data_IF_970747697796
#
_entry.id   IF_970747697796
#
_cell.length_a   1.000
_cell.length_b   1.000
_cell.length_c   1.000
_cell.angle_alpha   90.00
_cell.angle_beta   90.00
_cell.angle_gamma   90.00
#
_symmetry.space_group_name_H-M   'P 1'
#
loop_
_entity.id
_entity.type
_entity.pdbx_description
1 polymer ?
#
# COMPACT_ATOMS: atom_id res chain seq x y z
N UNK A 1 -15.11 -33.04 35.49
CA UNK A 1 -16.42 -32.13 35.23
C UNK A 1 -15.70 -30.63 35.73
N UNK A 2 -14.80 -30.19 36.49
CA UNK A 2 -14.42 -28.54 36.48
C UNK A 2 -13.50 -28.25 35.57
N UNK A 3 -12.80 -29.32 34.66
CA UNK A 3 -11.85 -29.14 33.89
C UNK A 3 -12.17 -29.08 32.67
N UNK A 4 -13.41 -28.94 32.32
CA UNK A 4 -14.37 -28.73 31.21
C UNK A 4 -14.88 -27.61 30.69
N UNK A 5 -15.28 -26.56 31.84
CA UNK A 5 -15.52 -25.53 32.31
C UNK A 5 -14.60 -24.73 31.53
N UNK A 6 -13.18 -25.05 32.20
CA UNK A 6 -11.87 -23.57 32.08
C UNK A 6 -11.61 -23.69 30.51
N UNK A 7 -11.77 -25.29 29.98
CA UNK A 7 -11.01 -25.12 28.44
C UNK A 7 -12.44 -24.67 27.68
N UNK A 8 -13.84 -24.37 27.89
CA UNK A 8 -14.97 -23.83 27.52
C UNK A 8 -14.49 -22.45 27.18
N UNK A 9 -14.13 -21.78 28.69
CA UNK A 9 -13.97 -20.64 28.61
C UNK A 9 -13.04 -19.61 28.39
N UNK A 10 -11.87 -20.41 27.98
CA UNK A 10 -10.58 -20.21 27.57
C UNK A 10 -10.97 -20.02 25.60
N UNK A 11 -11.60 -21.05 24.95
CA UNK A 11 -12.39 -20.76 23.61
C UNK A 11 -13.04 -19.90 23.67
N UNK A 12 -14.05 -19.29 24.00
CA UNK A 12 -14.74 -18.21 24.81
C UNK A 12 -14.36 -16.51 24.17
N UNK A 13 -12.68 -16.51 24.93
CA UNK A 13 -12.00 -15.81 25.23
C UNK A 13 -10.86 -15.14 24.47
N UNK A 14 -10.76 -16.36 23.46
CA UNK A 14 -10.06 -16.06 22.22
C UNK A 14 -11.47 -15.88 21.09
N UNK A 15 -11.97 -14.57 21.38
CA UNK A 15 -12.82 -13.78 20.86
C UNK A 15 -11.65 -13.06 19.02
N UNK A 16 -12.29 -13.43 18.19
CA UNK A 16 -11.05 -12.83 17.12
C UNK A 16 -10.71 -11.42 16.95
N UNK A 17 -10.07 -10.73 17.88
CA UNK A 17 -9.00 -9.64 17.34
C UNK A 17 -7.90 -10.30 16.37
N UNK A 18 -7.82 -10.30 15.61
CA UNK A 18 -7.05 -10.71 14.53
C UNK A 18 -7.03 -9.11 13.54
N UNK A 19 -6.01 -8.15 14.51
CA UNK A 19 -5.67 -7.01 13.50
C UNK A 19 -5.70 -7.11 12.34
N UNK A 20 -5.95 -6.53 11.32
CA UNK A 20 -5.79 -6.18 10.15
C UNK A 20 -4.09 -5.97 10.05
N UNK A 21 -3.71 -6.10 9.05
CA UNK A 21 -2.49 -5.97 8.57
C UNK A 21 -2.07 -4.29 8.63
N UNK A 22 -0.93 -4.11 9.11
CA UNK A 22 -0.56 -2.77 9.59
C UNK A 22 -1.31 -1.82 8.21
N UNK A 23 -2.02 -0.62 7.91
CA UNK A 23 -2.57 0.28 7.49
C UNK A 23 -4.10 0.06 6.70
N UNK A 24 -4.35 -1.34 7.43
CA UNK A 24 -5.90 -1.59 7.37
C UNK A 24 -6.83 -1.44 8.59
N UNK A 25 -8.37 -1.67 8.34
CA UNK A 25 -9.32 -1.44 9.39
C UNK A 25 -9.60 -0.34 9.91
N UNK A 26 -8.99 0.90 9.67
CA UNK A 26 -9.83 2.07 10.37
C UNK A 26 -11.26 2.28 10.24
N UNK A 27 -12.10 2.86 10.70
CA UNK A 27 -13.30 3.24 10.29
C UNK A 27 -13.07 4.08 9.00
N UNK A 28 -12.74 4.94 8.60
CA UNK A 28 -12.28 5.32 7.27
C UNK A 28 -12.83 4.48 6.06
N UNK A 29 -12.47 3.04 6.15
CA UNK A 29 -12.59 2.01 5.45
C UNK A 29 -13.75 1.53 5.67
N UNK A 30 -14.84 1.54 6.58
CA UNK A 30 -15.93 0.81 7.37
C UNK A 30 -17.23 1.43 6.37
N UNK A 31 -17.55 2.55 5.85
CA UNK A 31 -18.56 2.70 4.95
C UNK A 31 -18.39 3.91 4.20
N UNK A 32 -18.92 4.62 2.93
CA UNK A 32 -18.95 5.56 2.88
C UNK A 32 -20.14 6.01 2.24
N UNK A 33 -20.81 7.02 2.76
CA UNK A 33 -22.26 7.81 2.64
C UNK A 33 -22.38 9.02 1.41
N UNK A 34 -21.43 10.43 1.36
CA UNK A 34 -21.00 11.00 0.77
C UNK A 34 -20.55 10.71 -0.97
N UNK A 35 -21.32 11.42 -1.85
CA UNK A 35 -21.13 11.64 -3.20
C UNK A 35 -20.61 12.96 -3.77
N UNK A 36 -19.49 12.67 -4.79
CA UNK A 36 -18.62 14.00 -4.90
C UNK A 36 -19.39 15.21 -5.15
N UNK A 37 -19.20 16.48 -4.36
CA UNK A 37 -19.76 17.78 -4.51
C UNK A 37 -19.42 18.61 -5.64
N UNK A 38 -18.57 18.75 -6.32
CA UNK A 38 -17.91 19.73 -7.49
C UNK A 38 -17.18 18.83 -8.60
N UNK A 39 -17.19 18.89 -9.26
CA UNK A 39 -16.86 19.09 -10.77
C UNK A 39 -15.06 18.30 -10.70
N UNK A 40 -14.09 18.97 -9.96
CA UNK A 40 -12.76 18.69 -9.88
C UNK A 40 -13.09 16.84 -8.82
N UNK A 41 -13.81 17.07 -7.64
CA UNK A 41 -14.00 15.93 -7.09
C UNK A 41 -14.43 14.78 -8.12
N UNK A 42 -15.33 14.86 -8.97
CA UNK A 42 -16.27 14.06 -9.64
C UNK A 42 -14.96 13.52 -10.80
N UNK A 43 -14.23 14.37 -11.16
CA UNK A 43 -13.20 14.01 -12.31
C UNK A 43 -11.65 13.04 -11.43
N UNK A 44 -11.89 13.62 -10.61
CA UNK A 44 -11.00 12.45 -9.64
C UNK A 44 -11.55 11.08 -9.68
N UNK A 45 -12.89 11.34 -8.82
CA UNK A 45 -13.79 10.11 -8.92
C UNK A 45 -13.85 8.77 -10.09
N UNK A 46 -14.31 9.81 -11.06
CA UNK A 46 -14.49 9.30 -12.09
C UNK A 46 -13.20 8.93 -13.14
N UNK A 47 -12.24 8.89 -12.71
CA UNK A 47 -10.77 8.35 -13.29
C UNK A 47 -10.10 7.91 -12.33
N UNK A 48 -10.56 7.58 -11.42
CA UNK A 48 -9.76 6.88 -10.03
C UNK A 48 -9.13 5.15 -10.31
N UNK A 49 -10.61 4.63 -10.96
CA UNK A 49 -9.84 2.92 -11.39
C UNK A 49 -9.15 2.78 -11.93
N UNK A 50 -9.06 3.67 -13.59
CA UNK A 50 -8.59 3.29 -14.53
C UNK A 50 -6.89 3.59 -14.40
N UNK A 51 -6.67 5.30 -13.69
CA UNK A 51 -5.41 4.97 -12.97
C UNK A 51 -5.17 4.61 -12.55
N UNK A 52 -5.80 4.17 -11.38
CA UNK A 52 -5.18 3.05 -10.25
C UNK A 52 -4.70 1.73 -10.59
N UNK A 53 -5.72 0.84 -11.92
CA UNK A 53 -5.31 0.01 -12.49
C UNK A 53 -3.77 0.29 -13.28
N UNK A 54 -3.44 1.29 -13.86
CA UNK A 54 -2.25 1.30 -14.76
C UNK A 54 -0.94 1.56 -13.61
N UNK A 55 -1.45 2.20 -12.28
CA UNK A 55 -0.03 2.28 -11.37
C UNK A 55 -0.06 1.28 -10.91
N UNK A 56 -0.85 0.50 -10.46
CA UNK A 56 -0.48 -1.59 -10.23
C UNK A 56 -0.13 -2.48 -11.31
N UNK A 57 -0.28 -1.95 -12.34
CA UNK A 57 0.16 -2.76 -13.50
C UNK A 57 1.85 -2.39 -13.53
N UNK A 58 2.23 -1.28 -13.58
CA UNK A 58 3.97 -0.82 -13.11
C UNK A 58 4.24 -1.13 -12.10
N UNK A 59 3.45 -1.50 -10.85
CA UNK A 59 3.89 -2.25 -9.49
C UNK A 59 4.45 -3.40 -9.63
N UNK A 60 3.58 -4.09 -10.78
CA UNK A 60 3.85 -5.68 -10.86
C UNK A 60 4.30 -6.09 -11.99
N UNK A 61 4.65 -4.57 -13.37
CA UNK A 61 5.74 -4.79 -13.91
C UNK A 61 7.29 -4.90 -13.33
N UNK A 62 7.11 -4.28 -11.93
CA UNK A 62 8.53 -4.07 -11.24
C UNK A 62 8.92 -4.99 -10.58
N UNK A 63 8.15 -5.89 -10.12
CA UNK A 63 8.00 -6.87 -9.11
C UNK A 63 8.35 -8.24 -10.13
N UNK A 64 8.23 -8.05 -11.57
CA UNK A 64 8.49 -9.16 -11.79
C UNK A 64 9.80 -9.24 -12.36
N UNK A 65 10.02 -7.91 -13.03
CA UNK A 65 11.70 -7.43 -13.15
C UNK A 65 12.48 -7.58 -12.42
N UNK A 66 12.39 -8.56 -10.75
CA UNK A 66 13.24 -8.95 -9.95
C UNK A 66 13.15 -7.52 -9.05
N UNK A 67 12.44 -6.40 -8.32
CA UNK A 67 12.74 -5.47 -7.63
C UNK A 67 12.19 -5.72 -6.12
N UNK A 68 12.02 -6.69 -6.29
CA UNK A 68 11.58 -7.76 -5.24
C UNK A 68 12.59 -8.47 -4.47
N UNK A 69 13.81 -9.13 -5.16
CA UNK A 69 15.07 -9.45 -4.75
C UNK A 69 16.42 -8.07 -4.96
N UNK A 70 16.39 -7.39 -5.59
CA UNK A 70 16.83 -6.26 -5.43
C UNK A 70 16.83 -5.01 -4.51
N UNK A 71 15.86 -5.06 -4.89
CA UNK A 71 15.35 -3.80 -3.64
C UNK A 71 14.17 -3.37 -2.80
N UNK A 72 14.05 -4.28 -1.94
CA UNK A 72 12.86 -4.86 -1.20
C UNK A 72 12.22 -4.07 -0.65
N UNK A 73 12.85 -3.25 0.51
CA UNK A 73 12.41 -1.85 1.13
C UNK A 73 12.05 -0.87 0.13
N UNK A 74 12.20 -0.60 -1.56
CA UNK A 74 11.50 0.09 -2.24
C UNK A 74 10.22 -0.79 -2.47
N UNK A 75 9.87 -1.69 -3.07
CA UNK A 75 8.86 -2.61 -3.09
C UNK A 75 8.30 -2.26 -1.90
N UNK A 76 7.98 -2.39 -0.79
CA UNK A 76 7.61 -2.15 0.24
C UNK A 76 7.33 -0.29 0.73
N UNK A 77 8.01 0.14 0.38
CA UNK A 77 7.50 1.66 0.23
C UNK A 77 6.28 1.91 -0.76
N UNK A 78 6.78 1.64 -1.90
CA UNK A 78 6.03 1.39 -3.16
C UNK A 78 4.28 0.56 -2.77
N UNK A 79 4.33 0.01 -2.51
CA UNK A 79 2.42 -0.44 -1.51
C UNK A 79 2.33 0.20 -0.18
N UNK A 80 3.06 0.91 0.42
CA UNK A 80 2.84 1.59 1.60
C UNK A 80 2.16 2.47 1.02
N UNK A 81 2.60 3.53 -0.19
CA UNK A 81 2.16 4.87 -1.27
C UNK A 81 0.58 4.08 -1.53
N UNK A 82 0.79 2.72 -2.36
CA UNK A 82 -0.59 1.90 -3.00
C UNK A 82 -1.54 2.24 -1.71
N UNK A 83 -1.25 1.46 -0.65
CA UNK A 83 -2.18 1.58 0.21
C UNK A 83 -2.76 2.77 0.87
N UNK A 84 -2.16 3.85 0.86
CA UNK A 84 -2.31 5.00 1.59
C UNK A 84 -3.44 5.88 0.56
N UNK A 85 -3.11 5.46 -0.72
CA UNK A 85 -4.29 5.78 -2.19
C UNK A 85 -5.76 5.54 -1.47
N UNK A 86 -5.22 4.17 -1.49
CA UNK A 86 -7.09 3.37 -1.19
C UNK A 86 -8.05 4.10 0.08
N UNK A 87 -6.93 4.03 1.12
CA UNK A 87 -7.04 4.43 2.25
C UNK A 87 -7.92 5.72 2.19
N UNK A 88 -7.22 6.72 1.68
CA UNK A 88 -7.49 8.37 1.38
C UNK A 88 -8.77 7.97 0.16
N UNK A 89 -9.10 7.75 -0.65
CA UNK A 89 -10.05 6.88 -1.59
C UNK A 89 -11.51 6.44 -0.75
N UNK A 90 -10.89 5.77 0.18
CA UNK A 90 -12.46 5.55 1.65
C UNK A 90 -12.35 6.86 2.09
N UNK A 91 -11.76 7.63 2.60
CA UNK A 91 -11.59 8.85 3.58
C UNK A 91 -12.46 9.88 2.63
N UNK A 92 -11.98 9.59 1.26
CA UNK A 92 -13.19 10.58 0.16
C UNK A 92 -12.00 11.87 0.22
N UNK A 93 -10.35 11.88 0.47
CA UNK A 93 -9.51 13.05 0.75
C UNK A 93 -9.04 13.13 -0.93
N UNK A 94 -10.50 13.26 -1.88
CA UNK A 94 -9.93 13.61 -3.07
C UNK A 94 -8.77 14.20 -3.96
N UNK A 95 -8.38 15.46 -3.08
CA UNK A 95 -7.23 15.85 -3.51
C UNK A 95 -6.24 15.72 -2.87
N UNK A 96 -6.00 14.38 -2.23
CA UNK A 96 -4.98 13.77 -1.49
C UNK A 96 -5.11 12.56 -2.31
N UNK A 97 -6.25 11.99 -2.76
CA UNK A 97 -5.99 10.81 -4.21
C UNK A 97 -5.36 10.91 -4.85
N UNK A 98 -5.88 12.42 -5.79
CA UNK A 98 -5.01 12.59 -7.12
C UNK A 98 -3.28 12.95 -7.07
N UNK A 99 -3.54 13.82 -5.70
CA UNK A 99 -1.56 14.20 -5.97
C UNK A 99 -1.32 12.76 -5.39
N UNK A 100 -1.51 11.71 -4.74
CA UNK A 100 -0.76 10.51 -4.40
C UNK A 100 -0.14 9.67 -5.19
N UNK A 101 -1.76 9.58 -6.09
CA UNK A 101 -1.31 9.06 -7.02
C UNK A 101 -0.69 9.39 -8.59
N UNK A 102 0.04 10.71 -8.36
CA UNK A 102 1.14 11.29 -9.28
C UNK A 102 2.59 11.46 -8.46
N UNK A 103 2.33 11.16 -6.92
CA UNK A 103 3.69 11.04 -6.24
C UNK A 103 3.80 9.22 -6.71
N UNK A 104 3.03 8.58 -6.94
CA UNK A 104 3.30 7.22 -7.00
C UNK A 104 3.69 7.02 -8.07
N UNK A 105 3.06 7.63 -9.53
CA UNK A 105 3.68 7.63 -10.53
C UNK A 105 5.17 8.00 -10.79
N UNK A 106 5.35 8.87 -10.01
CA UNK A 106 6.63 9.55 -9.79
C UNK A 106 7.89 8.61 -9.01
N UNK A 107 7.02 7.98 -8.36
CA UNK A 107 7.98 7.04 -7.24
C UNK A 107 8.58 5.59 -8.59
N UNK A 108 7.11 5.32 -8.27
CA UNK A 108 7.66 3.78 -9.76
C UNK A 108 8.54 4.31 -10.75
N UNK A 109 8.55 5.34 -11.81
CA UNK A 109 9.14 5.79 -12.59
C UNK A 109 11.18 6.04 -12.10
N UNK A 110 11.30 6.59 -11.00
CA UNK A 110 12.31 6.44 -9.66
C UNK A 110 12.82 5.22 -9.55
N UNK A 111 12.07 4.18 -9.28
CA UNK A 111 12.47 3.03 -8.60
C UNK A 111 12.82 2.13 -10.13
N UNK A 112 11.91 2.32 -11.30
CA UNK A 112 12.40 1.71 -12.37
C UNK A 112 14.03 1.96 -12.87
N UNK A 113 13.90 3.17 -13.12
CA UNK A 113 15.39 3.56 -13.25
C UNK A 113 16.36 3.14 -12.59
N UNK A 114 16.29 3.01 -10.96
CA UNK A 114 17.44 2.71 -10.27
C UNK A 114 17.37 0.87 -9.99
N UNK A 115 16.24 0.58 -10.37
CA UNK A 115 16.09 -1.05 -10.44
C UNK A 115 17.32 -1.19 -11.74
N UNK A 116 17.20 -0.59 -12.84
CA UNK A 116 17.73 -0.75 -14.19
C UNK A 116 19.04 -0.84 -13.93
N UNK A 117 19.71 0.10 -12.51
CA UNK A 117 21.60 0.45 -12.79
C UNK A 117 21.95 -0.36 -12.22
N UNK A 118 20.87 -1.14 -11.00
CA UNK A 118 21.38 -1.98 -9.68
C UNK A 118 21.12 -3.56 -10.03
N UNK A 119 20.44 -3.53 -11.24
CA UNK A 119 20.55 -5.09 -12.23
C UNK A 119 21.75 -4.96 -12.70
N UNK A 120 22.32 -3.70 -13.76
CA UNK A 120 23.13 -4.23 -14.77
C UNK A 120 24.78 -4.29 -13.44
N UNK A 121 24.47 -3.53 -12.36
CA UNK A 121 25.99 -3.69 -11.55
C UNK A 121 25.61 -4.77 -10.96
N UNK A 122 24.66 -5.91 -11.05
CA UNK A 122 24.67 -6.99 -9.84
C UNK A 122 23.82 -6.29 -8.95
N UNK A 123 22.60 -7.22 -8.65
CA UNK A 123 21.70 -7.17 -7.41
C UNK A 123 22.43 -7.91 -6.06
N UNK A 124 22.87 -6.98 -5.11
CA UNK A 124 23.81 -6.87 -3.88
C UNK A 124 22.01 -7.78 -2.85
N UNK A 125 22.74 -8.83 -2.59
CA UNK A 125 21.74 -9.63 -1.19
C UNK A 125 22.24 -8.49 -0.13
N UNK A 126 22.89 -7.69 0.17
CA UNK A 126 22.64 -6.55 1.40
C UNK A 126 22.10 -5.93 1.19
N UNK A 127 21.34 -4.98 -0.35
CA UNK A 127 21.08 -4.16 -0.05
C UNK A 127 19.27 -4.07 -0.22
N UNK A 128 18.51 -3.63 0.02
CA UNK A 128 17.59 -3.28 0.93
C UNK A 128 16.67 -2.22 -0.55
N UNK A 129 17.80 -1.48 -1.01
CA UNK A 129 16.52 -0.70 -1.99
C UNK A 129 16.27 0.72 -1.44
N UNK A 130 16.54 1.20 0.03
CA UNK A 130 16.75 2.63 0.38
C UNK A 130 17.49 2.40 1.48
N UNK A 131 18.63 3.99 1.61
CA UNK A 131 19.69 4.23 2.21
C UNK A 131 18.84 4.01 3.98
N UNK A 132 20.01 4.00 4.55
CA UNK A 132 19.24 3.89 6.29
C UNK A 132 18.43 4.89 6.39
N UNK A 133 19.51 5.89 6.28
CA UNK A 133 18.23 7.68 6.87
C UNK A 133 17.10 7.47 6.41
N UNK A 134 16.07 6.55 5.71
CA UNK A 134 15.32 6.35 5.32
C UNK A 134 14.51 4.98 5.67
N UNK A 135 14.89 4.34 6.33
CA UNK A 135 14.20 3.46 6.81
C UNK A 135 12.60 3.33 7.85
N UNK A 136 12.79 4.55 8.19
CA UNK A 136 12.19 5.31 9.04
C UNK A 136 10.70 5.84 8.72
N UNK A 137 10.48 5.84 7.44
CA UNK A 137 9.59 6.71 6.45
C UNK A 137 8.82 5.65 6.20
N UNK A 138 9.23 4.38 6.18
CA UNK A 138 8.31 3.09 5.42
C UNK A 138 7.38 2.42 6.30
#
# INVERSE_FOLDING_TARGET
MKRFGILLSSILLSGCAQWPPEGYGGMAEARPTRIPVNEDERRVWSRYDERQKELDLQLTELKQASLQGCMPAELKRLQSQRIDIERDMHGRLWSDVAWRQTVLAQSLQQVRLRLQQTTADGCRADWSGLPLRQWGQT
#
